data_IF_257677891068
#
_entry.id   IF_257677891068
#
_cell.length_a   1.000
_cell.length_b   1.000
_cell.length_c   1.000
_cell.angle_alpha   90.00
_cell.angle_beta   90.00
_cell.angle_gamma   90.00
#
_symmetry.space_group_name_H-M   'P 1'
#
loop_
_entity.id
_entity.type
_entity.pdbx_description
1 polymer ?
#
# COMPACT_ATOMS: atom_id res chain seq x y z
N UNK A 1 -8.56 2.03 1.37
CA UNK A 1 -7.58 1.78 0.48
C UNK A 1 -7.65 0.61 0.72
N UNK A 2 -7.15 -0.50 -0.35
CA UNK A 2 -7.01 -2.05 -0.21
C UNK A 2 -5.59 -2.33 0.61
N UNK A 3 -5.26 -3.52 0.76
CA UNK A 3 -4.09 -3.80 1.65
C UNK A 3 -2.69 -4.16 0.45
N UNK A 4 -2.35 -3.07 0.10
CA UNK A 4 -1.38 -3.60 -0.78
C UNK A 4 0.00 -4.04 -0.13
N UNK A 5 0.53 -4.92 -1.14
CA UNK A 5 1.99 -5.71 -0.78
C UNK A 5 2.98 -4.81 -0.68
N UNK A 6 3.43 -3.95 0.20
CA UNK A 6 4.80 -3.79 0.22
C UNK A 6 4.29 -2.25 -0.67
N UNK A 7 3.41 -1.45 -1.04
CA UNK A 7 3.25 -0.38 -1.95
C UNK A 7 4.46 0.55 -2.24
N UNK A 8 4.08 1.28 -3.59
CA UNK A 8 4.98 2.46 -3.52
C UNK A 8 5.00 3.54 -2.27
N UNK A 9 6.21 4.50 -2.63
CA UNK A 9 6.34 5.87 -1.41
C UNK A 9 4.83 6.59 -1.69
N UNK A 10 4.15 6.61 -2.74
CA UNK A 10 2.88 7.29 -2.41
C UNK A 10 1.45 7.02 -1.80
N UNK A 11 1.62 5.85 -1.41
CA UNK A 11 0.68 5.14 -0.40
C UNK A 11 1.21 5.40 1.29
N UNK A 12 2.49 4.95 1.29
CA UNK A 12 3.19 6.36 2.65
C UNK A 12 2.77 7.58 2.64
N UNK A 13 2.78 8.15 1.43
CA UNK A 13 2.49 10.16 1.74
C UNK A 13 1.19 10.15 1.95
N UNK A 14 0.02 8.77 1.70
CA UNK A 14 -1.27 9.15 1.72
C UNK A 14 -1.53 8.78 3.06
N UNK A 15 -0.84 7.63 4.03
CA UNK A 15 -0.93 7.26 4.80
C UNK A 15 -0.78 8.59 6.28
N UNK A 16 0.37 9.12 5.38
CA UNK A 16 1.21 10.51 6.59
C UNK A 16 0.30 11.34 6.40
N UNK A 17 -0.38 11.81 5.32
CA UNK A 17 -1.37 12.52 4.87
C UNK A 17 -3.04 12.86 5.35
N UNK A 18 -3.54 11.55 6.02
CA UNK A 18 -4.80 11.47 6.64
C UNK A 18 -4.65 10.93 7.96
N UNK A 19 -5.36 11.52 8.57
CA UNK A 19 -5.69 10.36 10.15
C UNK A 19 -5.85 9.52 10.54
N UNK A 20 -6.87 8.86 9.80
CA UNK A 20 -7.51 7.60 9.83
C UNK A 20 -7.51 6.45 8.03
N UNK A 21 -6.98 5.60 8.43
CA UNK A 21 -6.98 4.84 7.61
C UNK A 21 -8.05 3.20 7.59
N UNK A 22 -8.89 3.09 6.53
CA UNK A 22 -9.84 1.85 6.69
C UNK A 22 -9.20 1.44 5.37
N UNK A 23 -8.71 0.08 6.05
CA UNK A 23 -8.26 -1.11 4.67
C UNK A 23 -9.39 -1.66 4.32
N UNK A 24 -9.79 -1.05 3.28
CA UNK A 24 -10.51 -2.33 2.11
C UNK A 24 -10.78 -3.40 1.47
N UNK A 25 -11.18 -4.36 2.29
CA UNK A 25 -10.86 -5.65 2.68
C UNK A 25 -12.18 -6.09 2.08
N UNK A 26 -13.33 -5.94 1.87
CA UNK A 26 -14.82 -6.38 2.06
C UNK A 26 -15.75 -6.94 0.24
N UNK A 27 -14.66 -6.27 -0.61
CA UNK A 27 -14.99 -6.44 -2.31
C UNK A 27 -14.17 -7.93 -2.26
N UNK A 28 -14.83 -8.33 -3.91
CA UNK A 28 -13.98 -9.42 -4.39
C UNK A 28 -12.86 -9.00 -4.60
N UNK A 29 -11.92 -10.06 -4.39
CA UNK A 29 -10.49 -10.32 -5.14
C UNK A 29 -10.07 -10.01 -6.04
N UNK A 30 -9.16 -9.59 -6.97
CA UNK A 30 -8.46 -9.41 -7.92
C UNK A 30 -7.50 -9.89 -8.35
N UNK A 31 -6.91 -11.28 -9.26
CA UNK A 31 -5.77 -11.51 -9.52
C UNK A 31 -4.97 -10.90 -9.77
N UNK A 32 -3.39 -11.14 -9.37
CA UNK A 32 -2.32 -10.21 -10.31
C UNK A 32 -2.31 -8.92 -9.64
N UNK A 33 -3.12 -8.22 -8.59
CA UNK A 33 -3.23 -7.54 -7.82
C UNK A 33 -2.32 -6.63 -7.55
N UNK A 34 -1.73 -5.42 -7.10
CA UNK A 34 -1.14 -4.74 -6.14
C UNK A 34 -1.24 -5.19 -4.32
N UNK A 35 -1.98 -6.20 -4.19
CA UNK A 35 -1.88 -6.78 -3.11
C UNK A 35 -1.22 -8.18 -3.05
N UNK A 36 -0.70 -8.48 -4.14
CA UNK A 36 -0.18 -9.52 -4.10
C UNK A 36 1.26 -9.53 -4.55
N UNK A 37 1.70 -8.78 -5.63
CA UNK A 37 2.47 -8.67 -6.14
C UNK A 37 3.58 -7.00 -5.88
N UNK A 38 4.58 -6.41 -6.03
CA UNK A 38 4.67 -5.21 -6.23
C UNK A 38 6.55 -5.38 -7.14
N UNK A 39 7.05 -4.18 -7.55
CA UNK A 39 7.84 -4.17 -8.40
C UNK A 39 9.61 -3.75 -7.73
N UNK A 40 10.42 -4.48 -7.60
CA UNK A 40 12.40 -4.17 -7.32
C UNK A 40 12.94 -3.90 -8.39
N UNK A 41 14.06 -3.52 -8.76
CA UNK A 41 15.19 -3.32 -9.25
C UNK A 41 15.48 -4.81 -9.33
N UNK A 42 15.78 -5.09 -10.72
CA UNK A 42 16.30 -6.37 -11.65
C UNK A 42 17.97 -6.07 -11.67
N UNK A 43 18.52 -7.15 -11.28
CA UNK A 43 20.38 -6.83 -11.36
C UNK A 43 20.59 -6.75 -12.64
N UNK A 44 20.12 -7.24 -13.62
CA UNK A 44 20.73 -6.74 -15.14
C UNK A 44 19.99 -5.32 -16.00
N UNK A 45 19.02 -4.90 -14.69
CA UNK A 45 18.78 -3.14 -15.46
C UNK A 45 16.97 -3.36 -15.66
N UNK A 46 16.44 -2.54 -15.46
CA UNK A 46 14.85 -2.35 -15.19
C UNK A 46 14.25 -3.24 -13.66
N UNK A 47 12.95 -3.72 -14.03
CA UNK A 47 12.73 -4.00 -13.05
C UNK A 47 11.96 -5.60 -13.18
N UNK A 48 11.95 -5.99 -11.69
CA UNK A 48 10.71 -7.46 -11.70
C UNK A 48 9.80 -7.26 -10.81
N UNK A 49 9.11 -8.89 -10.87
CA UNK A 49 7.60 -8.99 -9.51
C UNK A 49 8.60 -9.08 -9.09
N UNK A 50 7.79 -8.96 -7.34
CA UNK A 50 8.04 -9.68 -6.41
C UNK A 50 6.61 -10.03 -6.00
N UNK A 51 6.33 -11.36 -5.77
CA UNK A 51 5.06 -11.59 -5.38
C UNK A 51 4.83 -12.93 -4.22
N UNK A 52 3.20 -12.33 -3.56
CA UNK A 52 3.06 -13.12 -2.26
C UNK A 52 2.54 -14.39 -3.13
N UNK A 53 2.49 -15.55 -2.59
CA UNK A 53 2.24 -16.91 -2.93
C UNK A 53 0.78 -16.68 -2.16
N UNK A 54 -0.06 -16.87 -2.92
CA UNK A 54 -1.52 -17.57 -2.39
C UNK A 54 -1.41 -18.95 -2.10
N UNK A 55 -2.57 -19.41 -1.11
CA UNK A 55 -2.59 -20.27 -1.07
C UNK A 55 -4.30 -20.99 -2.28
N UNK A 56 -5.09 -19.76 -2.25
CA UNK A 56 -6.41 -19.67 -3.42
C UNK A 56 -6.37 -18.59 -4.10
N UNK A 57 -5.92 -18.46 -5.22
CA UNK A 57 -6.28 -17.37 -5.66
C UNK A 57 -7.86 -17.22 -6.52
N UNK A 58 -9.29 -17.53 -6.56
CA UNK A 58 -10.23 -17.50 -6.66
C UNK A 58 -10.68 -16.24 -6.33
N UNK A 59 -11.28 -15.64 -7.65
CA UNK A 59 -11.98 -14.79 -8.22
C UNK A 59 -13.36 -14.63 -7.15
N UNK A 60 -14.10 -15.95 -6.82
CA UNK A 60 -14.59 -15.62 -6.25
C UNK A 60 -14.62 -15.57 -4.42
N UNK A 61 -13.64 -15.63 -4.05
CA UNK A 61 -13.21 -14.76 -2.76
C UNK A 61 -13.07 -13.63 -2.88
N UNK A 62 -13.72 -12.94 -1.55
CA UNK A 62 -13.32 -11.52 -0.93
C UNK A 62 -12.05 -11.04 -0.65
N UNK A 63 -11.22 -10.16 -0.42
CA UNK A 63 -10.13 -9.67 0.24
C UNK A 63 -9.95 -10.23 1.58
N UNK A 64 -10.54 -10.27 2.18
CA UNK A 64 -10.56 -10.93 3.74
C UNK A 64 -10.71 -12.32 3.72
N UNK A 65 -11.19 -12.68 2.68
CA UNK A 65 -10.76 -14.19 2.96
C UNK A 65 -9.94 -15.17 2.30
N UNK A 66 -9.04 -14.35 1.29
CA UNK A 66 -7.78 -14.81 0.85
C UNK A 66 -6.87 -14.95 1.87
N UNK A 67 -6.00 -16.03 1.76
CA UNK A 67 -5.18 -16.97 2.64
C UNK A 67 -3.78 -16.69 1.88
N UNK A 68 -2.37 -16.33 1.96
CA UNK A 68 -1.55 -16.77 1.37
C UNK A 68 -1.24 -18.34 1.97
N UNK A 69 -0.07 -18.65 0.80
CA UNK A 69 0.63 -19.88 1.08
C UNK A 69 1.46 -19.73 2.86
N UNK A 70 2.80 -20.60 2.49
CA UNK A 70 3.41 -20.68 4.08
C UNK A 70 3.68 -19.49 4.18
N UNK A 71 3.71 -18.98 5.01
CA UNK A 71 4.58 -17.70 5.20
C UNK A 71 5.87 -17.40 5.73
N UNK A 72 6.56 -18.77 6.02
CA UNK A 72 8.15 -18.73 6.20
C UNK A 72 8.71 -18.79 4.72
N UNK A 73 8.04 -19.76 3.91
CA UNK A 73 8.19 -20.01 2.48
C UNK A 73 8.13 -18.69 1.57
N UNK A 74 7.25 -17.91 1.43
CA UNK A 74 6.66 -16.56 1.13
C UNK A 74 8.17 -15.54 1.60
N UNK A 75 8.63 -15.71 2.86
CA UNK A 75 9.93 -14.93 3.58
C UNK A 75 11.12 -14.86 2.26
N UNK A 76 10.98 -16.45 2.71
CA UNK A 76 12.41 -17.07 1.80
C UNK A 76 12.15 -16.64 0.51
N UNK A 77 11.34 -16.79 -0.52
CA UNK A 77 11.57 -16.09 -1.60
C UNK A 77 11.48 -15.10 -1.82
N UNK A 78 10.48 -13.85 -0.78
CA UNK A 78 11.05 -12.73 -0.86
C UNK A 78 12.47 -11.79 -0.25
N UNK A 79 12.94 -12.91 0.03
CA UNK A 79 14.44 -12.62 0.27
C UNK A 79 15.43 -12.76 -0.63
N UNK A 80 15.18 -13.77 -0.95
CA UNK A 80 15.76 -14.83 -2.05
C UNK A 80 15.71 -13.63 -3.29
N UNK A 81 14.52 -13.02 -3.98
CA UNK A 81 14.09 -11.77 -5.01
C UNK A 81 15.23 -10.51 -4.55
N UNK A 82 15.39 -10.09 -3.17
CA UNK A 82 16.00 -8.94 -2.91
C UNK A 82 17.56 -9.38 -2.40
N UNK A 83 18.10 -11.00 -2.79
CA UNK A 83 19.45 -11.07 -2.53
C UNK A 83 20.58 -9.85 -3.07
N UNK A 84 20.16 -9.41 -4.22
CA UNK A 84 21.24 -8.69 -5.28
C UNK A 84 21.43 -7.22 -4.21
N UNK A 85 20.56 -6.93 -3.83
CA UNK A 85 20.96 -5.88 -3.05
C UNK A 85 22.02 -5.63 -2.18
N UNK A 86 22.08 -6.74 -1.02
CA UNK A 86 22.76 -7.14 0.06
C UNK A 86 23.96 -6.71 0.07
N UNK A 87 24.91 -6.54 -1.00
CA UNK A 87 26.55 -5.91 -1.35
C UNK A 87 26.85 -4.59 -2.06
N UNK A 88 25.33 -4.01 -2.31
CA UNK A 88 25.23 -2.70 -2.62
C UNK A 88 24.44 -1.59 -2.31
N UNK A 89 23.02 -2.02 -1.69
CA UNK A 89 22.22 -1.16 -1.17
C UNK A 89 22.78 -0.79 0.46
N UNK A 90 22.77 0.69 1.10
CA UNK A 90 23.08 0.36 2.05
C UNK A 90 22.35 0.06 3.29
N UNK A 91 21.19 -0.17 3.50
CA UNK A 91 20.10 -0.37 4.39
C UNK A 91 18.91 -1.87 3.94
N UNK A 92 20.18 -2.66 3.49
CA UNK A 92 19.66 -3.72 2.51
C UNK A 92 19.32 -5.04 4.22
N UNK A 93 20.28 -4.72 5.12
CA UNK A 93 19.82 -5.39 6.85
C UNK A 93 19.13 -4.73 7.09
N UNK A 94 18.68 -3.49 7.37
CA UNK A 94 16.80 -3.02 7.72
C UNK A 94 16.05 -3.53 7.22
N UNK A 95 15.67 -3.68 5.44
CA UNK A 95 14.63 -4.52 4.62
C UNK A 95 14.83 -5.68 5.01
N UNK A 96 15.63 -6.16 5.12
CA UNK A 96 15.83 -7.75 5.35
C UNK A 96 14.93 -7.95 6.77
N UNK A 97 15.05 -7.51 7.81
CA UNK A 97 14.44 -7.25 8.81
C UNK A 97 13.10 -7.02 8.87
N UNK A 98 12.89 -6.08 8.24
CA UNK A 98 11.35 -5.82 8.37
C UNK A 98 10.71 -7.25 7.49
N UNK A 99 11.09 -7.62 6.91
CA UNK A 99 10.80 -8.50 5.63
C UNK A 99 10.30 -9.80 6.75
N UNK A 100 11.42 -10.38 6.76
CA UNK A 100 11.46 -10.99 8.19
C UNK A 100 9.97 -11.64 9.71
N UNK A 101 10.23 -10.06 9.82
CA UNK A 101 9.07 -9.58 10.87
C UNK A 101 8.04 -9.43 10.58
N UNK A 102 7.45 -8.62 8.98
CA UNK A 102 6.59 -9.29 8.45
C UNK A 102 5.62 -10.71 8.49
N UNK A 103 7.05 -11.72 8.01
CA UNK A 103 6.13 -13.21 7.74
C UNK A 103 6.28 -13.89 8.94
N UNK A 104 7.04 -13.44 10.82
CA UNK A 104 7.24 -13.88 11.44
C UNK A 104 5.42 -13.90 12.60
N UNK A 105 4.55 -14.48 11.65
CA UNK A 105 3.48 -14.67 12.32
C UNK A 105 2.67 -16.12 11.92
N UNK A 106 1.70 -16.61 12.76
CA UNK A 106 1.08 -17.79 12.45
C UNK A 106 0.00 -17.33 11.48
N UNK A 107 -0.84 -16.54 11.19
CA UNK A 107 -1.68 -15.96 10.50
C UNK A 107 -1.69 -15.98 8.69
N UNK A 108 -2.10 -16.42 8.59
CA UNK A 108 -1.77 -16.53 7.09
C UNK A 108 -2.90 -15.95 5.93
N UNK A 109 -3.19 -15.05 6.53
CA UNK A 109 -4.34 -13.67 6.20
C UNK A 109 -4.04 -12.84 5.34
N UNK A 110 -4.36 -12.72 3.92
CA UNK A 110 -3.38 -12.33 3.29
C UNK A 110 -3.84 -10.02 3.34
N UNK A 111 -4.60 -9.76 4.30
CA UNK A 111 -4.85 -8.64 4.74
C UNK A 111 -3.93 -8.08 6.36
N UNK A 112 -3.88 -9.42 6.99
CA UNK A 112 -3.28 -9.44 8.32
C UNK A 112 -1.49 -9.04 7.71
N UNK A 113 -0.96 -10.51 6.61
CA UNK A 113 0.49 -9.81 6.33
C UNK A 113 0.65 -8.42 5.58
N UNK A 114 -0.28 -7.92 4.68
CA UNK A 114 0.13 -6.40 4.05
C UNK A 114 -0.53 -5.44 5.38
N UNK A 115 -1.31 -5.28 6.00
CA UNK A 115 -1.05 -4.43 6.99
C UNK A 115 -0.23 -4.69 8.06
N UNK A 116 0.64 -5.95 8.07
CA UNK A 116 1.38 -5.89 9.53
C UNK A 116 2.89 -5.45 8.62
N UNK A 117 3.07 -5.41 7.39
CA UNK A 117 4.00 -4.92 6.50
C UNK A 117 3.87 -3.52 6.62
N UNK A 118 2.60 -2.85 6.15
CA UNK A 118 2.45 -1.31 6.05
C UNK A 118 2.72 -0.58 7.80
N UNK A 119 2.70 -1.17 8.73
CA UNK A 119 2.43 -0.71 10.26
C UNK A 119 4.38 -1.10 10.52
N UNK A 120 5.26 -2.19 9.94
CA UNK A 120 6.37 -2.19 10.07
C UNK A 120 7.07 -1.11 9.28
N UNK A 121 7.01 -1.04 8.07
CA UNK A 121 7.34 0.14 7.22
C UNK A 121 7.21 1.71 7.73
N UNK A 122 5.73 1.79 8.47
CA UNK A 122 5.26 3.05 9.53
C UNK A 122 6.54 3.39 10.46
N UNK A 123 6.10 2.20 11.08
CA UNK A 123 6.92 2.33 12.58
C UNK A 123 8.73 2.72 12.26
N UNK A 124 9.19 2.29 11.15
CA UNK A 124 10.19 2.21 10.76
C UNK A 124 10.51 3.97 9.98
N UNK A 125 9.47 4.52 9.10
CA UNK A 125 9.42 5.82 8.79
C UNK A 125 9.38 6.80 10.05
N UNK A 126 8.62 6.17 11.07
CA UNK A 126 8.52 7.32 12.22
C UNK A 126 6.98 8.04 11.25
N UNK A 127 6.16 6.92 10.95
CA UNK A 127 4.59 7.75 10.73
C UNK A 127 3.66 7.08 11.14
N UNK A 128 2.77 7.90 11.91
CA UNK A 128 1.34 7.15 12.74
C UNK A 128 1.03 6.67 11.48
N UNK A 129 0.45 5.51 12.25
CA UNK A 129 -0.65 4.93 11.38
C UNK A 129 -1.94 4.22 11.79
N UNK A 130 -2.87 4.82 12.06
CA UNK A 130 -3.93 4.52 12.68
C UNK A 130 -4.85 4.17 11.40
N UNK A 131 -5.19 2.62 11.66
CA UNK A 131 -6.14 1.99 10.58
C UNK A 131 -7.16 1.06 11.73
N UNK A 132 -8.39 0.99 10.54
CA UNK A 132 -8.91 -0.14 11.12
C UNK A 132 -9.55 -1.02 9.69
N UNK A 133 -9.92 -2.02 9.93
CA UNK A 133 -9.86 -3.17 8.92
C UNK A 133 -11.78 -3.06 9.09
N UNK A 134 -12.17 -3.04 7.43
CA UNK A 134 -13.37 -2.49 6.74
C UNK A 134 -14.28 -3.83 7.43
N UNK A 135 -13.82 -5.23 7.24
CA UNK A 135 -14.42 -6.18 7.36
C UNK A 135 -14.88 -6.95 9.35
N UNK A 136 -14.20 -5.85 9.62
CA UNK A 136 -14.07 -6.02 11.16
C UNK A 136 -15.07 -5.12 11.81
N UNK A 137 -15.48 -3.65 10.70
CA UNK A 137 -16.10 -2.48 11.66
C UNK A 137 -17.61 -3.13 11.68
N UNK A 138 -18.04 -3.79 11.32
CA UNK A 138 -19.52 -4.48 11.50
C UNK A 138 -20.08 -3.23 10.36
N UNK A 139 -20.09 -2.31 9.90
CA UNK A 139 -20.52 -1.37 9.39
C UNK A 139 -21.42 -1.59 8.29
N UNK A 140 -22.86 -0.95 8.43
CA UNK A 140 -24.02 -1.26 7.58
C UNK A 140 -23.75 -0.49 6.31
N UNK A 141 -22.93 -1.04 5.29
CA UNK A 141 -23.28 -0.18 3.78
C UNK A 141 -24.10 -1.02 2.88
N UNK A 142 -24.22 0.11 2.25
CA UNK A 142 -25.80 -0.42 1.36
C UNK A 142 -24.67 -1.24 -0.37
N UNK A 143 -24.66 -2.30 -0.68
CA UNK A 143 -24.45 -2.27 -1.59
C UNK A 143 -23.83 -1.17 -2.74
N UNK A 144 -22.54 -1.21 -3.38
CA UNK A 144 -22.20 -0.07 -4.08
C UNK A 144 -22.56 -0.89 -5.94
N UNK A 145 -22.69 -0.30 -6.64
CA UNK A 145 -23.02 -0.49 -8.31
C UNK A 145 -21.98 -0.32 -9.25
N UNK A 146 -21.23 0.66 -7.91
CA UNK A 146 -19.61 1.12 -8.84
C UNK A 146 -18.32 0.97 -8.28
N UNK A 147 -17.25 0.52 -8.70
CA UNK A 147 -16.09 0.22 -8.07
C UNK A 147 -16.18 1.74 -6.65
N UNK A 148 -15.92 2.45 -7.22
CA UNK A 148 -15.80 4.19 -7.09
C UNK A 148 -16.47 4.42 -5.49
N UNK A 149 -18.16 3.92 -5.41
CA UNK A 149 -19.26 4.05 -5.20
C UNK A 149 -18.87 3.37 -3.68
N UNK A 150 -17.64 2.58 -2.95
CA UNK A 150 -17.98 1.85 -1.47
C UNK A 150 -16.85 3.14 -0.57
N UNK A 151 -16.78 4.27 -1.65
CA UNK A 151 -15.53 5.09 -0.89
C UNK A 151 -16.50 6.13 0.06
N UNK A 152 -17.24 6.79 -0.89
CA UNK A 152 -18.57 7.67 -0.21
C UNK A 152 -19.14 7.19 1.34
N UNK A 153 -20.00 5.48 0.83
CA UNK A 153 -20.02 5.48 1.76
C UNK A 153 -19.64 4.92 3.43
N UNK A 154 -18.42 4.53 2.87
CA UNK A 154 -17.67 4.08 3.97
C UNK A 154 -17.43 5.16 4.61
N UNK A 155 -16.73 6.37 3.63
CA UNK A 155 -16.36 7.79 4.36
C UNK A 155 -17.77 8.19 5.53
N UNK A 156 -18.81 8.16 4.82
CA UNK A 156 -20.27 8.37 5.83
C UNK A 156 -20.46 7.96 7.27
N UNK A 157 -20.49 6.47 6.50
CA UNK A 157 -20.30 5.74 7.63
C UNK A 157 -19.04 5.79 9.02
N UNK A 158 -18.06 6.18 8.96
CA UNK A 158 -16.75 6.37 9.98
C UNK A 158 -17.04 8.22 10.39
N UNK A 159 -18.10 8.87 10.01
CA UNK A 159 -18.37 10.15 10.25
C UNK A 159 -17.01 11.57 9.58
N UNK A 160 -16.49 10.94 8.71
CA UNK A 160 -15.11 11.58 7.81
C UNK A 160 -15.71 12.91 6.87
N UNK A 161 -15.32 14.07 7.43
CA UNK A 161 -15.78 15.66 6.64
C UNK A 161 -14.86 15.22 5.20
N UNK A 162 -13.61 14.61 5.31
CA UNK A 162 -13.02 14.15 4.04
C UNK A 162 -12.65 12.96 3.63
N UNK A 163 -12.71 12.26 2.47
CA UNK A 163 -11.82 11.50 1.74
C UNK A 163 -10.82 11.90 0.71
N UNK A 164 -9.47 11.00 1.20
CA UNK A 164 -8.33 11.51 0.52
C UNK A 164 -7.96 10.17 -0.70
N UNK A 165 -7.84 10.42 -1.82
CA UNK A 165 -7.57 8.95 -2.59
C UNK A 165 -5.75 9.65 -3.49
N UNK A 166 -5.07 8.68 -4.29
CA UNK A 166 -4.15 9.61 -5.01
C UNK A 166 -4.42 9.97 -5.67
N UNK A 167 -4.08 10.91 -6.66
CA UNK A 167 -4.46 11.65 -7.98
C UNK A 167 -4.70 10.49 -8.97
N UNK A 168 -3.89 9.30 -9.00
CA UNK A 168 -4.43 8.42 -9.91
C UNK A 168 -5.51 7.77 -9.87
N UNK A 169 -6.52 7.60 -9.04
CA UNK A 169 -7.78 7.63 -8.96
C UNK A 169 -8.93 8.21 -9.35
N UNK A 170 -8.49 9.13 -9.62
CA UNK A 170 -9.41 10.71 -9.69
C UNK A 170 -11.00 10.20 -10.77
N UNK A 171 -10.38 9.35 -11.72
CA UNK A 171 -11.69 9.55 -12.65
C UNK A 171 -12.35 7.85 -11.80
N UNK A 172 -12.31 7.25 -10.87
CA UNK A 172 -13.40 6.19 -10.33
C UNK A 172 -14.16 6.48 -9.76
N UNK A 173 -14.20 8.07 -9.02
CA UNK A 173 -15.22 8.63 -8.38
C UNK A 173 -16.23 10.21 -9.09
N UNK A 174 -17.42 9.78 -8.39
CA UNK A 174 -18.02 11.05 -9.05
C UNK A 174 -17.99 12.12 -8.15
N UNK A 175 -18.26 12.97 -7.80
CA UNK A 175 -17.59 14.14 -6.74
C UNK A 175 -19.15 14.28 -5.98
N UNK A 176 -20.42 14.41 -6.92
CA UNK A 176 -21.41 14.55 -6.37
C UNK A 176 -22.09 13.36 -5.63
N UNK A 177 -21.63 12.18 -5.69
CA UNK A 177 -21.63 10.94 -4.42
C UNK A 177 -21.11 11.11 -3.05
N UNK A 178 -19.90 12.20 -3.22
CA UNK A 178 -19.32 12.98 -1.88
C UNK A 178 -20.51 13.88 -1.37
N UNK A 179 -20.39 14.81 -2.27
CA UNK A 179 -20.43 16.16 -1.35
C UNK A 179 -22.34 16.02 -1.21
N UNK A 180 -23.30 15.25 -2.30
CA UNK A 180 -24.23 14.38 -0.83
C UNK A 180 -24.73 14.30 0.23
N UNK A 181 -23.35 13.91 0.66
CA UNK A 181 -23.22 13.27 2.09
C UNK A 181 -22.46 14.14 2.99
N UNK A 182 -22.37 15.11 2.56
CA UNK A 182 -21.29 16.15 3.20
C UNK A 182 -19.90 16.41 3.54
N UNK A 183 -19.56 15.11 2.24
CA UNK A 183 -17.91 14.72 1.94
C UNK A 183 -17.24 15.27 1.51
N UNK A 184 -15.65 16.00 1.74
CA UNK A 184 -15.02 16.42 0.52
C UNK A 184 -14.89 15.63 -0.26
N UNK A 185 -14.35 15.27 -1.30
CA UNK A 185 -13.67 14.35 -2.18
C UNK A 185 -12.07 15.51 -2.29
N UNK A 186 -11.03 14.55 -2.16
CA UNK A 186 -10.02 15.51 -2.07
C UNK A 186 -8.98 14.47 -2.67
N UNK A 187 -7.97 14.84 -3.66
CA UNK A 187 -7.00 13.83 -4.24
C UNK A 187 -4.94 14.35 -3.70
N UNK A 188 -4.48 13.29 -3.24
CA UNK A 188 -3.50 13.45 -2.96
C UNK A 188 -1.94 13.49 -4.13
N UNK A 189 -1.49 13.93 -4.70
CA UNK A 189 -0.51 14.74 -5.85
C UNK A 189 1.28 13.87 -5.16
N UNK A 190 1.78 13.66 -5.20
CA UNK A 190 3.11 13.19 -4.65
C UNK A 190 4.52 13.05 -5.82
N UNK A 191 5.06 14.13 -5.78
CA UNK A 191 5.88 14.55 -6.64
C UNK A 191 6.87 13.56 -7.00
N UNK A 192 7.39 13.05 -8.44
CA UNK A 192 8.53 12.01 -8.17
C UNK A 192 9.47 12.19 -7.11
N UNK A 193 10.34 11.14 -6.47
CA UNK A 193 10.70 10.56 -5.76
C UNK A 193 12.14 9.96 -6.64
N UNK A 194 13.19 10.77 -6.84
CA UNK A 194 14.05 10.32 -7.54
C UNK A 194 15.12 9.98 -6.65
N UNK A 195 16.35 8.94 -6.57
CA UNK A 195 17.47 8.27 -5.76
C UNK A 195 18.49 7.73 -6.37
N UNK A 196 20.00 7.71 -5.61
CA UNK A 196 20.89 6.83 -6.22
C UNK A 196 20.46 5.60 -6.01
N UNK A 197 20.82 4.74 -7.33
CA UNK A 197 21.17 3.39 -6.98
C UNK A 197 21.95 2.73 -7.40
N UNK A 198 23.19 3.07 -7.75
CA UNK A 198 24.61 2.87 -8.27
C UNK A 198 24.54 1.67 -7.67
N UNK A 199 25.19 0.17 -8.15
CA UNK A 199 25.26 0.40 -9.98
C UNK A 199 24.12 0.01 -10.84
N UNK A 200 22.85 -0.12 -10.28
CA UNK A 200 21.52 -0.05 -10.78
C UNK A 200 21.51 1.16 -11.79
N UNK A 201 20.59 1.15 -12.43
CA UNK A 201 19.85 2.40 -13.26
C UNK A 201 18.33 2.50 -12.42
N UNK A 202 17.90 3.80 -11.71
CA UNK A 202 17.03 4.24 -11.30
C UNK A 202 15.51 3.60 -12.32
N UNK A 203 14.66 3.36 -11.42
CA UNK A 203 13.35 3.17 -12.07
C UNK A 203 12.43 3.65 -11.32
N UNK A 204 11.24 4.17 -11.57
CA UNK A 204 10.35 5.50 -11.07
C UNK A 204 8.96 3.77 -10.54
N UNK A 205 8.18 4.34 -9.31
CA UNK A 205 7.27 3.82 -8.88
C UNK A 205 7.57 2.22 -8.48
N UNK A 206 8.71 2.13 -7.88
CA UNK A 206 8.56 0.77 -7.23
C UNK A 206 8.66 0.73 -6.20
N UNK A 207 8.39 -0.79 -5.40
CA UNK A 207 7.85 -0.95 -3.66
C UNK A 207 8.76 0.02 -3.30
N UNK A 208 7.71 0.34 -1.51
CA UNK A 208 8.76 0.87 -0.54
C UNK A 208 10.04 0.30 -0.17
N UNK A 209 10.11 -1.17 -0.43
CA UNK A 209 11.59 -1.96 -0.35
C UNK A 209 12.89 -1.39 -1.14
N UNK A 210 12.27 -1.09 -1.93
CA UNK A 210 13.37 -0.81 -3.17
C UNK A 210 13.45 0.90 -2.92
N UNK A 211 13.36 1.43 -2.34
CA UNK A 211 13.01 3.28 -2.17
C UNK A 211 14.34 2.80 -0.63
N UNK A 212 13.74 2.38 0.49
CA UNK A 212 14.57 1.85 1.56
C UNK A 212 15.53 0.97 1.69
N UNK A 213 15.84 0.45 0.59
CA UNK A 213 17.03 -0.34 0.42
C UNK A 213 18.25 0.98 -0.10
N UNK A 214 17.73 2.67 -0.08
CA UNK A 214 18.82 3.04 -0.95
C UNK A 214 18.68 4.67 -0.05
N UNK A 215 18.14 4.49 0.90
CA UNK A 215 17.37 5.95 1.70
C UNK A 215 17.37 5.47 2.92
N UNK A 216 17.73 6.53 3.88
CA UNK A 216 17.51 6.44 5.17
C UNK A 216 16.10 7.24 5.52
N UNK A 217 15.38 6.64 7.09
CA UNK A 217 14.16 7.18 7.18
C UNK A 217 13.69 8.68 7.22
N UNK A 218 14.75 9.38 7.23
CA UNK A 218 14.91 11.26 7.66
C UNK A 218 14.61 11.73 6.28
N UNK A 219 15.04 11.07 4.95
CA UNK A 219 15.20 10.95 3.50
C UNK A 219 14.05 11.03 3.06
N UNK A 220 13.50 9.88 3.33
CA UNK A 220 12.56 9.16 2.97
C UNK A 220 11.31 10.45 3.17
N UNK A 221 11.01 10.07 4.68
CA UNK A 221 9.81 11.15 5.42
C UNK A 221 10.21 12.49 4.51
N UNK A 222 11.32 13.37 4.42
CA UNK A 222 11.20 14.18 3.65
C UNK A 222 10.41 14.27 2.32
N UNK A 223 10.43 13.17 2.00
CA UNK A 223 10.24 13.15 -0.06
C UNK A 223 8.43 12.82 0.62
N UNK A 224 7.78 12.27 1.59
CA UNK A 224 6.62 12.06 1.56
C UNK A 224 5.60 13.77 2.52
N UNK A 225 6.81 15.00 2.96
CA UNK A 225 6.20 15.89 3.05
C UNK A 225 5.86 16.71 1.90
N UNK A 226 6.52 16.55 0.87
CA UNK A 226 6.04 17.47 -0.28
C UNK A 226 5.03 16.85 -0.92
N UNK A 227 3.95 15.77 -0.51
CA UNK A 227 2.94 15.86 -1.05
C UNK A 227 1.86 16.48 -0.83
N UNK A 228 1.11 16.85 -1.36
CA UNK A 228 -0.07 17.86 -1.29
C UNK A 228 -1.31 17.20 -1.55
N UNK A 229 -2.17 17.52 -0.85
CA UNK A 229 -3.76 17.33 -0.77
C UNK A 229 -4.44 18.64 -1.82
N UNK A 230 -4.85 18.32 -2.73
CA UNK A 230 -5.94 18.79 -4.01
C UNK A 230 -7.07 18.87 -4.27
N UNK A 231 -8.21 20.06 -3.61
CA UNK A 231 -9.75 19.51 -4.36
C UNK A 231 -9.50 18.96 -5.60
N UNK A 232 -10.80 18.00 -5.70
CA UNK A 232 -11.24 17.52 -6.83
C UNK A 232 -11.79 18.43 -7.94
N UNK A 233 -12.18 19.99 -7.79
CA UNK A 233 -11.83 20.30 -8.81
C UNK A 233 -11.02 21.36 -9.38
N UNK A 234 -9.72 21.31 -8.54
CA UNK A 234 -8.57 21.77 -8.96
C UNK A 234 -7.80 20.94 -10.22
N UNK A 235 -8.04 21.85 -12.06
CA UNK A 235 -7.56 21.55 -12.70
C UNK A 235 -6.08 21.22 -13.07
#
# INVERSE_FOLDING_TARGET
>A
MQPYYFPNIGHFALIAGTDRWIVFDITQYTPKSWMTRNRVLRREGGWSYINLPLRDSSRSLRIHEVRIGDPAAAAASLLGSLSHYRKRAPFSGVVETIVRETFATRDDSLVAINVRALRLVCYYLGVPFHYEICSQMNLRLPVSSTPGGWAPRIAEAVGADEYVNPIGGRELFDENEFTSRGIRLRFLEAPPFEYATAPYTFEPGLSILDVMMWNDPLTIRSALSLARIVDASSS
#
